data_IF_719611025834
#
_entry.id   IF_719611025834
#
_cell.length_a   1.000
_cell.length_b   1.000
_cell.length_c   1.000
_cell.angle_alpha   90.00
_cell.angle_beta   90.00
_cell.angle_gamma   90.00
#
_symmetry.space_group_name_H-M   'P 1'
#
loop_
_entity.id
_entity.type
_entity.pdbx_description
1 polymer ?
#
# COMPACT_ATOMS: atom_id res chain seq x y z
N UNK A 1 18.53 -13.37 -3.01
CA UNK A 1 19.54 -13.05 -2.18
C UNK A 1 19.45 -14.75 -1.06
N UNK A 2 20.62 -14.75 -0.45
CA UNK A 2 20.44 -15.95 0.31
C UNK A 2 19.85 -16.31 1.98
N UNK A 3 18.89 -16.94 1.93
CA UNK A 3 18.05 -17.37 2.82
C UNK A 3 18.88 -16.65 4.49
N UNK A 4 20.27 -17.41 4.80
CA UNK A 4 21.09 -17.52 5.91
C UNK A 4 21.19 -15.86 6.07
N UNK A 5 21.62 -15.24 5.01
CA UNK A 5 21.75 -13.57 5.43
C UNK A 5 20.58 -12.67 5.77
N UNK A 6 19.09 -12.78 5.28
CA UNK A 6 18.05 -12.31 5.63
C UNK A 6 17.81 -12.96 7.03
N UNK A 7 18.09 -13.57 7.60
CA UNK A 7 17.95 -14.59 8.82
C UNK A 7 18.81 -13.55 10.32
N UNK A 8 19.49 -12.99 9.91
CA UNK A 8 21.42 -12.37 10.18
C UNK A 8 20.75 -11.03 10.39
N UNK A 9 20.17 -10.15 9.20
CA UNK A 9 20.08 -9.16 8.95
C UNK A 9 18.25 -9.17 9.59
N UNK A 10 17.93 -10.04 10.48
CA UNK A 10 16.64 -10.15 11.16
C UNK A 10 15.70 -8.99 9.99
N UNK A 11 15.21 -9.49 9.08
CA UNK A 11 14.65 -8.99 7.61
C UNK A 11 12.96 -9.06 8.28
N UNK A 12 12.96 -10.39 8.77
CA UNK A 12 11.43 -10.77 8.87
C UNK A 12 10.76 -9.63 9.73
N UNK A 13 11.73 -9.38 10.83
CA UNK A 13 11.59 -8.40 12.37
C UNK A 13 11.20 -6.56 11.09
N UNK A 14 11.67 -6.47 10.38
CA UNK A 14 11.58 -5.41 9.95
C UNK A 14 10.21 -5.25 9.04
N UNK A 15 10.11 -6.17 8.00
CA UNK A 15 8.41 -6.70 7.42
C UNK A 15 7.63 -6.37 8.49
N UNK A 16 7.81 -7.05 9.41
CA UNK A 16 6.77 -7.52 10.66
C UNK A 16 6.25 -5.89 11.47
N UNK A 17 6.97 -5.02 11.40
CA UNK A 17 6.75 -3.69 12.04
C UNK A 17 6.53 -2.87 10.86
N UNK A 18 7.02 -3.33 9.70
CA UNK A 18 6.41 -2.56 8.59
C UNK A 18 4.58 -2.63 8.38
N UNK A 19 4.26 -3.96 8.57
CA UNK A 19 3.17 -4.55 8.33
C UNK A 19 2.37 -3.91 9.28
N UNK A 20 2.55 -3.64 10.68
CA UNK A 20 1.60 -3.08 11.41
C UNK A 20 1.59 -1.83 11.95
N UNK A 21 2.72 -1.32 10.50
CA UNK A 21 2.01 0.27 10.71
C UNK A 21 1.63 0.69 9.37
N UNK A 22 1.16 -0.26 8.33
CA UNK A 22 -0.34 -0.06 7.33
C UNK A 22 -1.26 -0.01 8.13
N UNK A 23 -2.19 0.79 7.41
CA UNK A 23 -3.30 1.06 7.71
C UNK A 23 -4.16 0.19 6.67
N UNK A 24 -3.76 0.15 5.63
CA UNK A 24 -4.36 -0.51 4.13
C UNK A 24 -4.17 -2.31 4.58
N UNK A 25 -5.32 -3.09 4.37
CA UNK A 25 -5.03 -4.70 4.16
C UNK A 25 -3.77 -4.80 2.55
N UNK A 26 -4.02 -4.05 1.68
CA UNK A 26 -3.66 -3.95 0.23
C UNK A 26 -1.45 -3.93 0.87
N UNK A 27 -1.73 -2.57 1.86
CA UNK A 27 -0.06 -2.17 1.73
C UNK A 27 0.40 -2.61 3.40
N UNK A 28 -0.52 -4.17 3.62
CA UNK A 28 -0.01 -5.21 4.66
C UNK A 28 0.43 -6.06 3.57
N UNK A 29 -0.24 -6.43 2.88
CA UNK A 29 -0.16 -7.25 1.69
C UNK A 29 1.67 -7.00 0.89
N UNK A 30 1.56 -6.34 0.21
CA UNK A 30 3.08 -5.75 -0.29
C UNK A 30 4.05 -5.86 0.92
N UNK A 31 3.86 -5.64 1.81
CA UNK A 31 4.99 -4.87 3.13
C UNK A 31 5.17 -6.42 3.28
N UNK A 32 4.25 -7.65 3.31
CA UNK A 32 4.57 -8.69 3.40
C UNK A 32 5.49 -9.63 2.21
N UNK A 33 5.24 -8.66 0.88
CA UNK A 33 5.65 -9.26 0.01
C UNK A 33 7.24 -8.55 -0.58
N UNK A 34 7.39 -7.80 0.20
CA UNK A 34 8.91 -7.51 0.17
C UNK A 34 9.44 -8.56 0.58
N UNK A 35 10.47 -7.89 -0.78
CA UNK A 35 11.88 -8.92 -1.24
C UNK A 35 12.98 -7.64 -1.12
N UNK A 36 14.19 -8.11 -0.77
CA UNK A 36 15.61 -7.08 -1.00
C UNK A 36 16.48 -7.45 -2.29
N UNK A 37 16.26 -6.20 -2.96
CA UNK A 37 16.71 -6.47 -3.94
C UNK A 37 18.31 -5.98 -4.01
N UNK A 38 19.26 -6.33 -4.93
CA UNK A 38 20.35 -6.53 -5.48
C UNK A 38 20.67 -5.29 -6.59
N UNK A 39 19.71 -5.24 -7.24
CA UNK A 39 19.70 -4.17 -8.45
C UNK A 39 19.59 -2.61 -7.92
N UNK A 40 20.60 -1.83 -7.87
CA UNK A 40 21.10 -0.63 -7.77
C UNK A 40 19.93 0.30 -8.14
N UNK A 41 19.54 0.50 -9.37
CA UNK A 41 18.83 1.61 -9.60
C UNK A 41 17.02 0.91 -9.18
N UNK A 42 16.93 -0.42 -8.99
CA UNK A 42 15.68 -0.64 -8.55
C UNK A 42 15.98 0.25 -7.30
N UNK A 43 16.73 -0.29 -6.22
CA UNK A 43 17.26 0.13 -4.63
C UNK A 43 16.87 1.33 -4.93
N UNK A 44 17.10 2.50 -5.66
CA UNK A 44 17.50 3.68 -5.73
C UNK A 44 15.93 4.96 -5.86
N UNK A 45 15.66 4.40 -7.01
CA UNK A 45 14.27 4.56 -7.18
C UNK A 45 12.91 4.10 -5.99
N UNK A 46 13.29 2.90 -5.57
CA UNK A 46 12.42 2.52 -4.37
C UNK A 46 12.61 3.39 -3.03
N UNK A 47 13.78 4.23 -2.94
CA UNK A 47 14.06 4.99 -1.73
C UNK A 47 14.01 6.26 -2.29
N UNK A 48 13.99 6.45 -3.55
CA UNK A 48 13.11 8.08 -3.99
C UNK A 48 11.94 8.10 -3.78
N UNK A 49 11.17 7.40 -4.19
CA UNK A 49 9.75 7.12 -4.08
C UNK A 49 9.14 7.09 -2.37
N UNK A 50 9.88 6.24 -1.30
CA UNK A 50 9.94 6.66 -0.12
C UNK A 50 10.16 8.01 0.63
N UNK A 51 11.11 8.65 0.17
CA UNK A 51 11.51 9.79 0.55
C UNK A 51 10.57 10.90 0.33
N UNK A 52 10.19 10.60 -1.12
CA UNK A 52 8.51 11.77 -1.78
C UNK A 52 7.29 11.40 -0.85
N UNK A 53 6.97 10.25 -0.68
CA UNK A 53 6.03 9.92 0.59
C UNK A 53 6.08 10.36 1.54
N UNK A 54 7.38 10.13 2.21
CA UNK A 54 7.71 10.31 3.28
C UNK A 54 7.58 12.23 3.92
N UNK A 55 8.36 13.22 2.72
CA UNK A 55 7.87 14.50 2.53
C UNK A 55 6.94 15.08 2.25
N UNK A 56 5.55 14.24 1.49
CA UNK A 56 4.29 14.38 1.24
C UNK A 56 3.98 14.38 2.46
N UNK A 57 3.68 13.46 3.36
CA UNK A 57 3.03 13.33 5.02
C UNK A 57 3.82 14.19 5.23
N UNK A 58 4.60 14.86 5.43
CA UNK A 58 5.69 15.92 6.27
C UNK A 58 4.44 17.31 5.74
N UNK A 59 4.58 17.63 4.56
CA UNK A 59 4.04 18.73 4.20
C UNK A 59 2.27 18.84 4.45
N UNK A 60 2.01 17.50 4.37
CA UNK A 60 0.50 17.28 4.57
C UNK A 60 0.17 16.26 5.47
N UNK A 61 -0.16 16.45 6.23
CA UNK A 61 -0.28 15.49 7.53
C UNK A 61 -1.54 14.49 7.75
N UNK A 62 -2.46 15.67 7.26
CA UNK A 62 -3.92 14.92 6.81
C UNK A 62 -4.60 14.33 5.94
N UNK A 63 -3.38 13.67 4.83
CA UNK A 63 -3.33 13.11 3.53
C UNK A 63 -4.74 11.62 4.19
N UNK A 64 -5.91 11.54 3.37
CA UNK A 64 -6.54 10.55 3.76
C UNK A 64 -6.33 9.15 3.61
N UNK A 65 -5.31 8.83 4.00
CA UNK A 65 -4.52 7.10 3.34
C UNK A 65 -5.90 5.74 3.94
N UNK A 66 -6.27 6.43 4.92
CA UNK A 66 -7.25 5.26 5.78
C UNK A 66 -8.71 5.09 5.27
N UNK A 67 -8.79 5.62 4.14
CA UNK A 67 -9.75 4.97 3.85
C UNK A 67 -9.99 4.30 2.55
N UNK A 68 -8.57 3.82 2.09
CA UNK A 68 -8.38 3.03 1.34
C UNK A 68 -8.57 1.40 1.56
N UNK A 69 -9.82 0.99 0.84
CA UNK A 69 -10.89 -0.58 1.11
C UNK A 69 -9.55 -1.26 0.06
N UNK A 70 -9.84 -2.80 0.20
CA UNK A 70 -9.31 -3.32 -0.79
C UNK A 70 -10.96 -3.86 -1.90
N UNK A 71 -10.55 -3.66 -2.66
CA UNK A 71 -11.94 -3.74 -4.13
C UNK A 71 -11.67 -4.78 -4.79
N UNK A 72 -10.51 -5.51 -4.74
CA UNK A 72 -9.92 -6.97 -5.28
C UNK A 72 -11.17 -8.03 -5.46
N UNK A 73 -12.22 -7.87 -4.32
CA UNK A 73 -12.98 -9.30 -4.21
C UNK A 73 -14.08 -8.60 -5.09
N UNK A 74 -15.16 -7.55 -4.59
CA UNK A 74 -15.90 -6.85 -5.42
C UNK A 74 -15.68 -6.52 -6.86
N UNK A 75 -14.54 -6.23 -7.40
CA UNK A 75 -14.03 -6.20 -9.19
C UNK A 75 -13.99 -7.33 -9.25
N UNK A 76 -13.40 -8.44 -8.65
CA UNK A 76 -13.93 -10.03 -9.67
C UNK A 76 -14.99 -10.35 -9.33
N UNK A 77 -15.64 -9.87 -8.76
CA UNK A 77 -17.31 -10.56 -8.83
C UNK A 77 -17.81 -9.70 -9.52
N UNK A 78 -18.07 -8.49 -9.77
CA UNK A 78 -18.19 -7.76 -11.25
C UNK A 78 -17.61 -7.73 -12.52
N UNK A 79 -16.60 -8.47 -12.08
CA UNK A 79 -15.77 -9.32 -13.75
C UNK A 79 -16.58 -10.35 -14.10
N UNK A 80 -17.29 -10.96 -13.15
CA UNK A 80 -17.86 -12.31 -13.63
C UNK A 80 -19.03 -12.33 -13.78
N UNK A 81 -19.38 -10.62 -13.49
CA UNK A 81 -21.14 -10.70 -13.94
C UNK A 81 -21.88 -10.41 -12.93
N UNK A 82 -21.53 -10.86 -11.30
CA UNK A 82 -22.05 -10.82 -9.85
C UNK A 82 -22.38 -9.42 -10.12
N UNK A 83 -23.56 -9.52 -8.84
CA UNK A 83 -24.09 -8.41 -8.60
C UNK A 83 -23.70 -7.88 -7.16
N UNK A 84 -23.48 -6.51 -7.63
CA UNK A 84 -22.71 -5.45 -5.94
C UNK A 84 -23.82 -5.36 -5.49
N UNK A 85 -23.65 -5.73 -4.30
CA UNK A 85 -24.13 -5.14 -2.94
C UNK A 85 -23.90 -3.74 -2.81
N UNK A 86 -25.11 -3.18 -1.75
CA UNK A 86 -24.67 -1.37 -1.60
C UNK A 86 -23.10 -1.50 -0.70
N UNK A 87 -23.10 -2.02 0.25
CA UNK A 87 -22.30 -2.44 0.56
C UNK A 87 -20.87 -2.02 -0.12
N UNK A 88 -20.74 -3.10 -0.82
CA UNK A 88 -19.48 -2.73 -1.69
C UNK A 88 -18.99 -2.15 -3.37
N UNK A 89 -20.46 -1.18 -3.34
CA UNK A 89 -20.34 -0.17 -4.04
C UNK A 89 -20.07 1.40 -3.17
N UNK A 90 -20.37 1.01 -1.67
CA UNK A 90 -19.53 2.08 -0.92
C UNK A 90 -18.31 1.86 -0.73
N UNK A 91 -17.96 1.07 -0.67
CA UNK A 91 -16.26 0.21 -0.83
C UNK A 91 -15.77 0.98 -1.60
N UNK A 92 -15.87 0.67 -3.11
CA UNK A 92 -15.43 0.99 -4.21
C UNK A 92 -15.44 2.81 -3.67
N UNK A 93 -16.69 3.27 -3.90
CA UNK A 93 -16.41 4.95 -3.69
C UNK A 93 -15.77 5.49 -2.65
N UNK A 94 -15.92 4.83 -1.86
CA UNK A 94 -15.11 5.63 -0.28
C UNK A 94 -13.23 5.33 -0.47
N UNK A 95 -12.97 4.52 -2.02
CA UNK A 95 -11.66 3.79 -2.63
C UNK A 95 -11.17 5.59 -3.36
N UNK A 96 -12.23 5.77 -3.94
CA UNK A 96 -11.59 6.84 -4.73
C UNK A 96 -11.86 8.04 -4.19
N UNK A 97 -12.94 8.74 -3.14
CA UNK A 97 -12.92 9.87 -2.32
C UNK A 97 -11.57 10.38 -1.86
N UNK A 98 -10.80 9.58 -1.57
CA UNK A 98 -9.48 9.87 -0.80
C UNK A 98 -8.70 10.81 -2.27
N UNK A 99 -9.06 10.22 -3.14
CA UNK A 99 -8.04 10.59 -4.76
C UNK A 99 -8.79 11.63 -5.00
N UNK A 100 -10.06 12.31 -5.03
CA UNK A 100 -10.58 13.61 -5.17
C UNK A 100 -9.72 14.82 -4.22
N UNK A 101 -9.57 14.59 -3.49
CA UNK A 101 -9.30 15.36 -2.22
C UNK A 101 -7.42 15.34 -2.10
N UNK A 102 -6.68 13.95 -2.52
CA UNK A 102 -5.40 14.76 -3.16
C UNK A 102 -5.38 15.22 -4.15
N UNK A 103 -6.24 15.13 -5.35
CA UNK A 103 -6.28 16.27 -6.62
C UNK A 103 -6.66 17.25 -6.36
N UNK A 104 -7.53 17.86 -5.54
CA UNK A 104 -7.99 19.01 -5.03
C UNK A 104 -6.99 20.40 -4.14
N UNK A 105 -5.69 19.17 -3.76
CA UNK A 105 -4.36 19.61 -3.46
C UNK A 105 -3.14 19.81 -3.87
N UNK A 106 -3.42 19.67 -5.30
CA UNK A 106 -2.15 20.00 -6.17
C UNK A 106 -2.51 21.51 -7.17
#
# INVERSE_FOLDING_TARGET
MKEPILQKLEFHKIVEKLVNLCTSSIGKDEARSLQPSTKRWYIEESLAETTEAKETIRLRPNVPLAGIKDIRGPLKKAEVGGMLEPDELLAIASTFEPQEKCELFY
#
